data_IF_569742173935
#
_entry.id   IF_569742173935
#
_cell.length_a   1.000
_cell.length_b   1.000
_cell.length_c   1.000
_cell.angle_alpha   90.00
_cell.angle_beta   90.00
_cell.angle_gamma   90.00
#
_symmetry.space_group_name_H-M   'P 1'
#
loop_
_entity.id
_entity.type
_entity.pdbx_description
1 polymer ?
#
# COMPACT_ATOMS: atom_id res chain seq x y z
N UNK A 1 -7.73 -6.73 -2.25
CA UNK A 1 -6.24 -7.32 -2.93
C UNK A 1 -5.47 -7.78 -2.17
N UNK A 2 -5.76 -8.20 -0.55
CA UNK A 2 -4.74 -9.02 -0.14
C UNK A 2 -4.61 -10.20 -0.42
N UNK A 3 -5.79 -10.85 -1.47
CA UNK A 3 -5.46 -12.37 -1.69
C UNK A 3 -4.07 -12.16 -2.33
N UNK A 4 -4.21 -11.16 -3.26
CA UNK A 4 -3.25 -10.95 -4.52
C UNK A 4 -1.45 -10.98 -3.61
N UNK A 5 -1.45 -9.74 -2.52
CA UNK A 5 -0.58 -9.82 -1.57
C UNK A 5 0.18 -11.22 -1.20
N UNK A 6 -1.16 -11.97 -0.60
CA UNK A 6 -0.57 -13.04 -0.38
C UNK A 6 -0.12 -14.08 -1.50
N UNK A 7 -0.57 -14.10 -2.40
CA UNK A 7 0.18 -14.94 -3.39
C UNK A 7 1.09 -14.30 -4.22
N UNK A 8 1.98 -12.91 -3.97
CA UNK A 8 2.91 -12.18 -3.83
C UNK A 8 4.00 -13.24 -2.63
N UNK A 9 3.30 -12.77 -1.59
CA UNK A 9 4.10 -13.70 -0.44
C UNK A 9 4.80 -14.73 -0.93
N UNK A 10 3.99 -15.38 -1.70
CA UNK A 10 4.33 -17.10 -1.95
C UNK A 10 5.34 -16.78 -2.78
N UNK A 11 5.25 -16.41 -4.08
CA UNK A 11 6.25 -15.84 -4.77
C UNK A 11 7.96 -15.19 -4.32
N UNK A 12 7.88 -14.68 -3.31
CA UNK A 12 8.68 -14.11 -2.91
C UNK A 12 9.58 -15.02 -1.91
N UNK A 13 8.75 -15.87 -1.15
CA UNK A 13 9.34 -17.22 -0.31
C UNK A 13 10.43 -17.93 -1.07
N UNK A 14 9.76 -18.33 -2.16
CA UNK A 14 9.59 -19.19 -3.67
C UNK A 14 11.31 -18.74 -3.64
N UNK A 15 11.22 -17.33 -3.48
CA UNK A 15 12.94 -16.63 -4.39
C UNK A 15 13.95 -16.80 -2.87
N UNK A 16 13.97 -17.00 -2.09
CA UNK A 16 14.29 -16.70 -0.82
C UNK A 16 14.45 -15.36 -0.59
N UNK A 17 13.68 -14.15 -0.77
CA UNK A 17 13.26 -13.01 -0.24
C UNK A 17 13.43 -13.22 1.02
N UNK A 18 13.97 -12.21 2.46
CA UNK A 18 13.40 -12.37 3.77
C UNK A 18 12.61 -11.55 3.96
N UNK A 19 11.14 -11.78 4.50
CA UNK A 19 10.52 -10.54 4.80
C UNK A 19 9.45 -10.58 5.91
N UNK A 20 9.27 -10.25 6.23
CA UNK A 20 7.61 -9.90 7.42
C UNK A 20 6.49 -9.24 6.85
N UNK A 21 5.25 -9.84 6.44
CA UNK A 21 4.13 -9.17 6.36
C UNK A 21 2.77 -8.99 7.28
N UNK A 22 2.63 -8.05 7.54
CA UNK A 22 1.84 -7.69 8.64
C UNK A 22 0.47 -7.30 7.80
N UNK A 23 -0.88 -7.48 8.23
CA UNK A 23 -2.24 -7.75 7.66
C UNK A 23 -2.96 -7.13 8.85
N UNK A 24 -3.11 -5.27 8.93
CA UNK A 24 -3.96 -5.37 9.70
C UNK A 24 -5.18 -5.06 9.91
N UNK A 25 -6.23 -5.14 10.61
CA UNK A 25 -7.72 -4.99 10.58
C UNK A 25 -8.71 -6.18 10.60
N UNK A 26 -9.62 -5.94 10.05
CA UNK A 26 -10.71 -7.29 10.81
C UNK A 26 -11.72 -7.24 9.24
N UNK A 27 -12.01 -7.82 8.56
CA UNK A 27 -13.12 -8.09 7.61
C UNK A 27 -13.13 -9.60 6.94
N UNK A 28 -14.82 -9.17 6.23
CA UNK A 28 -15.14 -10.61 6.13
C UNK A 28 -14.68 -11.44 5.10
N UNK A 29 -13.64 -11.11 4.63
CA UNK A 29 -11.72 -12.29 3.87
C UNK A 29 -11.30 -12.47 5.03
N UNK A 30 -11.43 -12.33 6.28
CA UNK A 30 -10.51 -12.89 6.95
C UNK A 30 -10.46 -14.61 7.28
N UNK A 31 -11.08 -15.32 7.08
CA UNK A 31 -10.99 -16.53 7.12
C UNK A 31 -10.43 -17.38 5.89
N UNK A 32 -11.10 -16.41 4.84
CA UNK A 32 -10.17 -16.62 3.41
C UNK A 32 -9.01 -16.76 3.38
N UNK A 33 -8.22 -15.44 3.70
CA UNK A 33 -6.98 -15.06 3.90
C UNK A 33 -6.13 -15.77 4.39
N UNK A 34 -6.91 -16.46 5.62
CA UNK A 34 -5.83 -17.28 7.08
C UNK A 34 -6.14 -18.64 6.03
N UNK A 35 -6.92 -19.07 5.44
CA UNK A 35 -6.72 -20.41 4.60
C UNK A 35 -5.44 -20.51 3.71
N UNK A 36 -5.48 -19.29 2.61
CA UNK A 36 -4.31 -18.90 1.73
C UNK A 36 -3.11 -18.97 2.36
N UNK A 37 -3.47 -18.32 3.59
CA UNK A 37 -1.67 -18.67 4.24
C UNK A 37 -1.48 -19.89 4.64
N UNK A 38 -1.97 -20.63 5.35
CA UNK A 38 -1.63 -22.26 5.55
C UNK A 38 -1.78 -22.62 4.42
N UNK A 39 -2.81 -22.90 3.46
CA UNK A 39 -2.31 -23.57 2.29
C UNK A 39 -1.24 -23.07 1.63
N UNK A 40 -0.45 -21.93 1.53
CA UNK A 40 1.25 -21.53 0.88
C UNK A 40 1.83 -21.39 2.20
N UNK A 41 1.64 -22.21 3.23
CA UNK A 41 2.81 -22.34 4.48
C UNK A 41 3.45 -21.21 4.32
N UNK A 42 2.87 -19.96 4.54
CA UNK A 42 3.33 -18.83 4.76
C UNK A 42 3.29 -18.31 6.47
N UNK A 43 2.82 -19.00 7.64
CA UNK A 43 2.22 -19.36 8.77
C UNK A 43 3.80 -17.85 8.89
N UNK A 44 4.88 -18.69 8.98
CA UNK A 44 5.76 -18.17 9.75
C UNK A 44 6.52 -16.43 9.06
N UNK A 45 5.61 -16.03 8.20
CA UNK A 45 6.09 -14.76 7.72
C UNK A 45 5.10 -13.98 6.96
N UNK A 46 4.10 -14.62 7.52
CA UNK A 46 2.64 -13.52 7.06
C UNK A 46 1.59 -13.60 8.53
N UNK A 47 1.58 -12.47 9.25
CA UNK A 47 0.56 -12.42 10.36
C UNK A 47 -0.84 -11.51 9.92
N UNK A 48 -1.34 -11.76 10.97
CA UNK A 48 -3.32 -11.30 10.92
C UNK A 48 -3.09 -11.03 12.24
N UNK A 49 -3.33 -9.83 12.82
CA UNK A 49 -3.07 -9.64 14.68
C UNK A 49 -4.42 -8.91 14.45
N UNK A 50 -5.37 -9.12 13.43
CA UNK A 50 -6.24 -8.45 13.73
C UNK A 50 -6.57 -6.96 13.84
N UNK A 51 -7.83 -6.42 14.98
CA UNK A 51 -7.86 -5.05 14.91
C UNK A 51 -7.01 -4.77 15.83
N UNK A 52 -6.39 -3.48 15.69
CA UNK A 52 -5.48 -2.53 15.92
C UNK A 52 -5.87 -1.19 16.39
N UNK A 53 -5.61 -0.95 17.54
CA UNK A 53 -5.79 1.19 17.92
C UNK A 53 -4.61 1.54 17.31
N UNK A 54 -5.21 2.95 16.51
CA UNK A 54 -4.14 3.81 16.24
C UNK A 54 -2.88 4.09 16.61
N UNK A 55 -3.02 3.78 17.62
CA UNK A 55 -1.52 4.29 18.37
C UNK A 55 -0.55 3.55 18.31
N UNK A 56 -1.32 1.88 18.12
CA UNK A 56 -0.10 0.71 17.77
C UNK A 56 -0.44 0.73 16.22
N UNK A 57 -1.17 1.01 15.29
CA UNK A 57 -0.84 1.04 13.97
C UNK A 57 0.07 1.98 13.87
N UNK A 58 0.24 3.38 14.33
CA UNK A 58 1.60 4.12 14.51
C UNK A 58 2.32 4.01 14.14
N UNK A 59 2.90 2.56 15.78
CA UNK A 59 4.06 2.28 15.99
C UNK A 59 4.40 0.67 14.75
N UNK A 60 3.42 0.40 14.24
CA UNK A 60 3.94 -0.88 13.34
C UNK A 60 4.04 -0.22 12.24
N UNK A 61 3.64 0.79 11.87
CA UNK A 61 4.20 1.88 10.98
C UNK A 61 5.62 2.30 10.70
N UNK A 62 5.34 2.89 11.61
CA UNK A 62 6.63 3.38 12.27
C UNK A 62 8.27 2.18 11.91
N UNK A 63 7.77 1.33 12.35
CA UNK A 63 8.80 -0.14 12.06
C UNK A 63 8.74 -0.72 10.96
N UNK A 64 7.68 -0.54 9.78
CA UNK A 64 7.85 -0.94 8.55
C UNK A 64 8.69 -0.45 7.29
N UNK A 65 9.18 -0.99 6.65
CA UNK A 65 10.01 -0.88 5.74
C UNK A 65 9.34 0.02 4.19
N UNK A 66 7.84 -0.55 4.12
CA UNK A 66 7.41 -0.79 3.11
C UNK A 66 5.89 -0.74 3.55
N UNK A 67 4.80 0.18 3.00
CA UNK A 67 3.49 -0.27 3.34
C UNK A 67 2.85 -0.88 1.57
N UNK A 68 1.80 -1.49 1.63
CA UNK A 68 1.46 -2.06 0.81
C UNK A 68 0.20 -2.47 0.66
N UNK A 69 -0.31 -1.69 -0.24
CA UNK A 69 -2.05 -1.64 -0.11
C UNK A 69 -2.10 -2.05 -1.72
N UNK A 70 -2.46 -3.42 -2.16
CA UNK A 70 -2.91 -3.93 -4.03
C UNK A 70 -4.36 -3.77 -3.87
N UNK A 71 -5.08 -3.02 -3.81
CA UNK A 71 -6.11 -2.64 -3.89
C UNK A 71 -6.79 -2.89 -5.47
N UNK A 72 -8.04 -3.65 -5.44
CA UNK A 72 -8.19 -4.39 -6.85
C UNK A 72 -9.38 -4.26 -6.95
N UNK A 73 -10.52 -3.95 -7.92
CA UNK A 73 -11.73 -4.06 -8.37
C UNK A 73 -12.42 -5.17 -7.65
N UNK A 74 -13.72 -4.83 -7.38
CA UNK A 74 -14.37 -5.79 -6.35
C UNK A 74 -15.27 -6.84 -7.39
N UNK A 75 -15.38 -8.08 -7.27
CA UNK A 75 -16.40 -9.02 -8.40
C UNK A 75 -17.13 -8.09 -8.16
N UNK A 76 -18.16 -7.46 -7.80
CA UNK A 76 -19.25 -6.22 -7.92
C UNK A 76 -19.36 -5.09 -8.93
N UNK A 77 -18.29 -4.77 -9.17
CA UNK A 77 -17.30 -4.00 -9.49
C UNK A 77 -17.48 -2.13 -8.63
N UNK A 78 -17.00 -2.71 -7.47
CA UNK A 78 -17.03 -1.91 -6.34
C UNK A 78 -15.16 -1.80 -6.57
N UNK A 79 -15.21 -0.55 -6.71
CA UNK A 79 -13.64 0.41 -6.63
C UNK A 79 -13.31 1.54 -5.68
N UNK A 80 -12.56 1.46 -4.77
CA UNK A 80 -11.99 2.89 -3.95
C UNK A 80 -11.33 3.62 -4.43
N UNK A 81 -11.78 5.20 -4.02
CA UNK A 81 -11.45 6.33 -4.52
C UNK A 81 -9.68 6.42 -4.60
N UNK A 82 -9.42 7.51 -3.33
CA UNK A 82 -8.13 7.30 -3.50
C UNK A 82 -7.96 7.02 -1.70
N UNK A 83 -7.26 5.61 -1.19
CA UNK A 83 -6.77 5.08 0.08
C UNK A 83 -6.52 6.30 0.51
N UNK A 84 -7.09 6.67 1.77
CA UNK A 84 -6.41 7.35 3.16
C UNK A 84 -5.56 6.90 3.55
N UNK A 85 -5.29 5.27 3.63
CA UNK A 85 -4.62 4.86 4.16
C UNK A 85 -3.00 4.62 3.91
N UNK A 86 -2.87 5.29 2.23
CA UNK A 86 -1.82 5.14 1.54
C UNK A 86 -1.81 6.89 1.83
N UNK A 87 -2.33 7.82 1.47
CA UNK A 87 -2.17 8.99 2.23
C UNK A 87 -1.51 9.03 3.57
N UNK A 88 -1.83 8.63 4.78
CA UNK A 88 -0.93 8.59 5.92
C UNK A 88 0.26 7.60 5.85
N UNK A 89 0.33 6.32 5.55
CA UNK A 89 1.54 6.22 5.14
C UNK A 89 2.50 6.90 4.59
N UNK A 90 2.26 8.15 2.91
CA UNK A 90 3.08 9.18 2.52
C UNK A 90 3.28 10.12 3.45
N UNK A 91 2.61 10.41 4.27
CA UNK A 91 2.60 11.65 5.23
C UNK A 91 3.69 11.09 6.07
N UNK A 92 3.85 9.90 6.31
CA UNK A 92 4.48 9.74 7.53
C UNK A 92 5.95 9.28 7.27
N UNK A 93 6.03 9.36 5.79
CA UNK A 93 7.41 9.12 4.99
C UNK A 93 7.54 7.59 4.86
N UNK A 94 6.72 6.77 4.59
CA UNK A 94 7.04 5.43 5.13
C UNK A 94 6.58 5.03 2.94
N UNK A 95 7.20 4.29 2.50
CA UNK A 95 7.69 4.04 1.25
C UNK A 95 6.64 3.37 0.73
N UNK A 96 5.48 3.69 -0.18
CA UNK A 96 4.13 2.82 -0.60
C UNK A 96 4.59 2.03 -1.92
N UNK A 97 3.91 0.66 -1.76
CA UNK A 97 3.79 -0.18 -2.78
C UNK A 97 2.39 -0.88 -3.23
N UNK A 98 1.60 0.18 -4.11
CA UNK A 98 0.21 0.16 -4.50
C UNK A 98 0.00 -1.06 -5.83
N UNK A 99 -1.10 -0.42 -6.18
CA UNK A 99 -2.01 -0.90 -7.93
C UNK A 99 -1.77 -0.04 -8.70
N UNK A 100 -2.19 -0.35 -9.82
CA UNK A 100 -2.97 0.94 -10.98
C UNK A 100 -4.53 0.21 -10.96
N UNK A 101 -5.08 1.22 -9.49
CA UNK A 101 -6.62 0.71 -9.45
C UNK A 101 -7.46 2.28 -9.24
N UNK A 102 -8.21 2.92 -9.84
CA UNK A 102 -9.15 3.68 -9.91
C UNK A 102 -8.37 5.04 -9.36
N UNK A 103 -8.29 5.91 -9.01
CA UNK A 103 -7.68 7.26 -8.09
C UNK A 103 -6.51 7.30 -7.86
N UNK A 104 -5.47 5.77 -7.40
CA UNK A 104 -4.49 5.55 -6.75
C UNK A 104 -3.45 6.46 -7.45
N UNK A 105 -3.54 5.98 -9.32
CA UNK A 105 -2.26 6.56 -9.83
C UNK A 105 -2.57 8.24 -10.04
N UNK A 106 -3.38 8.92 -9.55
CA UNK A 106 -3.27 10.41 -9.08
C UNK A 106 -2.18 10.54 -7.96
N UNK A 107 -2.27 9.93 -6.73
CA UNK A 107 -1.66 9.81 -5.92
C UNK A 107 0.25 9.57 -5.91
N UNK A 108 0.04 8.23 -6.16
CA UNK A 108 1.32 7.43 -6.47
C UNK A 108 1.87 7.42 -8.25
N UNK A 109 2.39 8.29 -8.04
CA UNK A 109 3.34 8.16 -9.56
C UNK A 109 4.67 6.90 -9.60
N UNK A 110 4.56 6.27 -10.41
CA UNK A 110 5.60 4.72 -9.67
C UNK A 110 7.17 5.17 -10.01
N UNK A 111 7.89 5.45 -9.35
CA UNK A 111 9.21 5.48 -9.17
C UNK A 111 9.71 6.82 -9.25
N UNK A 112 8.60 7.83 -8.77
CA UNK A 112 9.08 8.74 -8.27
C UNK A 112 8.15 9.08 -6.95
N UNK A 113 6.91 8.78 -6.52
CA UNK A 113 6.71 9.14 -5.47
C UNK A 113 5.87 7.31 -4.20
N UNK A 114 6.14 6.28 -5.02
CA UNK A 114 5.99 4.91 -4.65
C UNK A 114 6.09 4.21 -6.00
N UNK A 115 5.80 2.98 -5.80
CA UNK A 115 5.47 1.76 -7.13
C UNK A 115 4.39 1.04 -7.05
N UNK A 116 3.91 1.06 -7.94
CA UNK A 116 2.54 0.49 -8.77
C UNK A 116 2.80 -0.87 -9.65
N UNK A 117 1.74 -1.71 -9.24
CA UNK A 117 1.65 -2.91 -10.32
C UNK A 117 0.56 -2.77 -10.63
N UNK A 118 0.15 -3.84 -11.55
CA UNK A 118 -1.05 -4.61 -12.14
C UNK A 118 -2.48 -4.31 -11.04
N UNK A 119 -3.36 -4.59 -11.35
CA UNK A 119 -4.34 -4.91 -10.27
C UNK A 119 -4.57 -6.78 -10.84
N UNK A 120 -4.49 -7.34 -9.44
CA UNK A 120 -4.75 -8.79 -9.92
C UNK A 120 -3.46 -9.82 -10.29
N UNK A 121 -2.18 -8.98 -10.43
CA UNK A 121 -1.10 -9.17 -10.63
C UNK A 121 -0.13 -9.58 -9.86
N UNK A 122 0.25 -10.90 -9.16
CA UNK A 122 0.55 -11.23 -8.26
C UNK A 122 2.02 -11.43 -8.09
N UNK A 123 2.38 -11.83 -9.50
CA UNK A 123 3.73 -11.93 -10.08
C UNK A 123 4.32 -9.93 -10.25
N UNK A 124 3.64 -9.21 -10.39
CA UNK A 124 4.13 -8.13 -11.18
C UNK A 124 4.32 -7.27 -9.28
N UNK A 125 3.48 -7.83 -8.47
CA UNK A 125 3.59 -7.26 -7.03
C UNK A 125 4.98 -8.24 -6.44
N UNK A 126 5.48 -9.30 -6.64
CA UNK A 126 6.20 -9.96 -6.22
C UNK A 126 7.85 -9.39 -6.34
N UNK A 127 7.44 -8.94 -8.31
CA UNK A 127 8.32 -8.75 -8.78
C UNK A 127 9.17 -7.15 -8.35
N UNK A 128 8.12 -6.27 -7.92
CA UNK A 128 8.13 -4.51 -7.20
C UNK A 128 8.56 -4.80 -5.94
N UNK A 129 7.96 -5.93 -4.82
CA UNK A 129 8.89 -6.05 -4.11
C UNK A 129 10.25 -6.59 -3.62
N UNK A 130 10.66 -7.09 -4.74
CA UNK A 130 11.97 -7.83 -4.54
C UNK A 130 12.67 -6.97 -4.84
N UNK A 131 12.53 -6.30 -6.08
CA UNK A 131 12.97 -4.95 -6.51
C UNK A 131 13.00 -4.00 -5.15
N UNK A 132 12.38 -3.25 -4.71
CA UNK A 132 12.43 -2.65 -3.22
C UNK A 132 13.18 -3.57 -2.57
N UNK A 133 13.23 -5.05 -2.24
CA UNK A 133 14.35 -4.93 -0.67
C UNK A 133 15.63 -5.09 -1.04
N UNK A 134 16.28 -4.47 -2.53
CA UNK A 134 17.34 -4.50 -2.67
C UNK A 134 17.57 -3.06 -3.11
N UNK A 135 16.75 -2.08 -2.56
CA UNK A 135 16.72 -0.53 -2.67
C UNK A 135 17.29 -0.22 -1.03
N UNK A 136 18.44 0.85 -1.07
CA UNK A 136 19.43 1.24 -0.16
C UNK A 136 18.72 2.59 0.63
N UNK A 137 19.21 3.19 1.62
CA UNK A 137 18.32 4.09 2.02
C UNK A 137 18.48 5.39 1.02
N UNK A 138 19.56 5.62 0.49
CA UNK A 138 19.56 6.83 -0.71
C UNK A 138 18.68 7.14 -1.86
N UNK A 139 18.44 5.52 -1.97
CA UNK A 139 17.73 5.25 -3.34
C UNK A 139 16.16 5.87 -3.12
N UNK A 140 15.87 5.17 -2.06
CA UNK A 140 14.27 5.10 -1.28
C UNK A 140 13.89 6.61 -0.74
N UNK A 141 15.02 7.24 -0.21
CA UNK A 141 14.98 8.81 0.66
C UNK A 141 14.46 9.63 -0.77
N UNK A 142 14.85 9.91 -1.76
CA UNK A 142 13.77 10.87 -2.79
C UNK A 142 12.44 10.43 -3.01
N UNK A 143 12.31 9.35 -3.28
CA UNK A 143 11.13 8.78 -3.34
C UNK A 143 9.97 9.19 -1.84
N UNK A 144 10.50 9.03 -0.75
CA UNK A 144 9.71 9.16 0.24
C UNK A 144 9.38 10.71 0.16
N UNK A 145 10.38 11.72 0.11
CA UNK A 145 10.45 12.89 0.33
C UNK A 145 9.24 13.34 -1.13
N UNK A 146 9.51 13.23 -1.79
CA UNK A 146 8.19 13.27 -3.17
C UNK A 146 7.31 13.11 -2.76
N UNK A 147 7.01 11.80 -2.41
CA UNK A 147 5.65 11.41 -1.56
C UNK A 147 4.98 11.87 -0.60
N UNK A 148 5.60 12.71 0.47
CA UNK A 148 5.49 13.59 1.30
C UNK A 148 4.75 14.90 0.76
N UNK A 149 6.41 15.14 -0.33
CA UNK A 149 5.94 16.92 -0.79
C UNK A 149 4.44 16.41 -1.68
N UNK A 150 3.89 15.89 -2.17
CA UNK A 150 3.02 15.69 -2.78
C UNK A 150 1.52 15.63 -1.94
N UNK A 151 1.77 14.78 -1.01
CA UNK A 151 0.79 14.81 0.20
C UNK A 151 0.26 16.50 1.01
N UNK A 152 1.69 17.05 1.15
CA UNK A 152 1.47 18.60 1.71
C UNK A 152 0.88 19.18 0.49
N UNK A 153 1.02 19.64 -0.48
CA UNK A 153 0.93 20.59 -1.66
C UNK A 153 -0.79 20.18 -2.05
N UNK A 154 -0.80 18.52 -2.36
CA UNK A 154 -2.18 18.37 -3.15
C UNK A 154 -2.83 18.40 -2.33
N UNK A 155 -2.78 17.33 -1.72
CA UNK A 155 -3.67 15.99 -0.55
C UNK A 155 -4.29 16.62 0.93
N UNK A 156 -3.26 18.21 1.21
CA UNK A 156 -4.29 18.47 2.51
C UNK A 156 -5.27 19.05 2.35
N UNK A 157 -6.51 19.49 3.59
CA UNK A 157 -7.00 19.84 3.46
C UNK A 157 -6.96 20.91 2.96
N UNK A 158 -6.18 22.04 3.50
CA UNK A 158 -6.43 23.46 3.25
C UNK A 158 -6.15 23.38 1.57
N UNK A 159 -5.10 22.65 0.96
CA UNK A 159 -4.89 22.75 -0.53
C UNK A 159 -6.72 22.48 -1.34
N UNK A 160 -7.03 21.52 -0.75
CA UNK A 160 -7.82 21.02 -1.50
C UNK A 160 -9.28 22.15 -1.34
N UNK A 161 -9.30 22.84 -0.14
CA UNK A 161 -10.45 23.63 0.09
C UNK A 161 -10.48 24.60 -0.97
N UNK A 162 -9.16 24.99 -0.87
CA UNK A 162 -8.72 26.22 -1.67
C UNK A 162 -9.28 26.30 -3.34
N UNK A 163 -8.61 25.09 -3.92
CA UNK A 163 -9.36 24.30 -5.24
C UNK A 163 -10.57 24.51 -5.05
N UNK A 164 -11.70 23.86 -4.06
CA UNK A 164 -12.67 23.95 -4.25
C UNK A 164 -13.77 25.14 -4.54
N UNK A 165 -13.08 25.90 -3.23
CA UNK A 165 -13.66 27.76 -2.99
C UNK A 165 -13.33 28.29 -4.49
N UNK A 166 -11.99 28.23 -5.35
CA UNK A 166 -11.86 28.46 -6.48
C UNK A 166 -13.38 27.93 -7.28
N UNK A 167 -12.89 27.18 -7.76
CA UNK A 167 -13.93 26.29 -8.65
C UNK A 167 -15.98 26.86 -8.37
N UNK A 168 -16.12 27.01 -6.71
CA UNK A 168 -16.90 28.09 -6.95
C UNK A 168 -17.58 29.20 -7.40
N UNK A 169 -16.51 29.99 -7.26
CA UNK A 169 -16.47 31.18 -7.71
C UNK A 169 -16.39 31.73 -9.02
N UNK A 170 -16.01 30.11 -9.78
CA UNK A 170 -15.59 30.45 -11.48
C UNK A 170 -17.68 29.91 -12.39
N UNK A 171 -18.19 29.37 -11.44
CA UNK A 171 -19.46 28.72 -12.02
C UNK A 171 -20.54 30.12 -11.53
#
# INVERSE_FOLDING_TARGET
GLHVAIEACRQLKARGVDFHYRILGIGPWERRLRTLIEQYQLEDVVEMPGFKPSHEVKAMLDEADVFLLPSVTGADGDMEGIPVALMEAMAVGIPVISTVHSGIPELVESGKSGWLAPENDAQALAERLAAFSLLDSEQVQPIVLCAREKIETEFNQLAINKQLASLLQTM
#
